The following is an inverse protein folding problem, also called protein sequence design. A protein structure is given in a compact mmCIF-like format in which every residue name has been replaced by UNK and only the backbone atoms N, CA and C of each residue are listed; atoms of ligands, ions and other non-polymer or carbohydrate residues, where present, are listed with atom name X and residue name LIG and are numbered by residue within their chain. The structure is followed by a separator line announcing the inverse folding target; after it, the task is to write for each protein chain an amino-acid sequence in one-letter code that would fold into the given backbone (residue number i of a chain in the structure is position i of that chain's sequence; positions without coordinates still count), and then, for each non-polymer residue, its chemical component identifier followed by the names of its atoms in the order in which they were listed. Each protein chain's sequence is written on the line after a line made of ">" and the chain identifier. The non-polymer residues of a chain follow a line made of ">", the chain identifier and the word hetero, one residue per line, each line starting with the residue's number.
data_IF_516835024426
#
_entry.id   IF_516835024426
#
_cell.length_a   1.000
_cell.length_b   1.000
_cell.length_c   1.000
_cell.angle_alpha   90.00
_cell.angle_beta   90.00
_cell.angle_gamma   90.00
#
_symmetry.space_group_name_H-M   'P 1'
#
loop_
_entity.id
_entity.type
_entity.pdbx_description
1 polymer ?
#
# COMPACT_ATOMS: atom_id res chain seq x y z
N UNK A 1 -20.30 -1.57 2.81
CA UNK A 1 -20.36 -2.81 2.04
C UNK A 1 -19.17 -4.01 1.67
N UNK A 2 -19.14 -4.66 2.22
CA UNK A 2 -17.66 -5.54 1.67
C UNK A 2 -18.03 -6.33 -0.09
N UNK A 3 -17.17 -6.23 -0.47
CA UNK A 3 -16.56 -6.75 -1.78
C UNK A 3 -17.11 -7.89 -1.66
N UNK A 4 -17.65 -8.67 -2.50
CA UNK A 4 -17.90 -10.01 -2.30
C UNK A 4 -16.60 -10.70 -3.07
N UNK A 5 -16.23 -11.83 -2.55
CA UNK A 5 -14.94 -12.57 -2.56
C UNK A 5 -13.85 -12.27 -2.19
N UNK A 6 -14.05 -10.76 -1.62
CA UNK A 6 -12.19 -10.77 -1.09
C UNK A 6 -11.65 -11.64 0.02
N UNK A 7 -12.70 -11.90 0.70
CA UNK A 7 -12.40 -12.95 1.77
C UNK A 7 -11.48 -14.21 1.42
N UNK A 8 -12.12 -14.48 0.38
CA UNK A 8 -11.41 -15.80 -0.13
C UNK A 8 -10.18 -15.66 -0.97
N UNK A 9 -10.03 -14.24 -1.15
CA UNK A 9 -8.32 -14.03 -1.78
C UNK A 9 -7.86 -13.63 -0.99
N UNK A 10 -8.42 -13.34 -0.01
CA UNK A 10 -7.37 -12.84 1.76
C UNK A 10 -6.93 -14.08 2.29
N UNK A 11 -7.79 -15.06 2.47
CA UNK A 11 -7.59 -16.56 2.76
C UNK A 11 -6.50 -17.74 1.77
N UNK A 12 -7.00 -17.29 0.52
CA UNK A 12 -5.53 -17.37 -0.40
C UNK A 12 -4.54 -16.91 -0.68
N UNK A 13 -4.42 -15.42 -0.06
CA UNK A 13 -2.92 -14.95 -0.08
C UNK A 13 -2.14 -15.35 1.37
N UNK A 14 -3.01 -15.77 2.59
CA UNK A 14 -2.48 -15.91 3.48
C UNK A 14 -1.93 -17.66 3.31
N UNK A 15 -2.99 -18.50 3.27
CA UNK A 15 -2.46 -19.70 2.71
C UNK A 15 -1.29 -20.41 2.08
N UNK A 16 -1.30 -19.29 0.65
CA UNK A 16 -0.04 -19.73 -0.29
C UNK A 16 1.12 -18.75 -0.12
N UNK A 17 0.79 -17.61 -0.04
CA UNK A 17 2.06 -16.45 0.15
C UNK A 17 2.62 -16.38 1.55
N UNK A 18 1.31 -15.75 2.35
CA UNK A 18 1.99 -14.92 3.90
C UNK A 18 2.74 -16.28 4.58
N UNK A 19 2.36 -17.52 4.58
CA UNK A 19 2.25 -18.89 5.45
C UNK A 19 3.70 -19.29 4.89
N UNK A 20 3.89 -19.82 3.92
CA UNK A 20 5.00 -20.39 3.08
C UNK A 20 6.17 -19.46 3.30
N UNK A 21 6.35 -18.39 3.00
CA UNK A 21 6.98 -17.28 2.90
C UNK A 21 6.98 -16.63 4.49
N UNK A 22 6.74 -16.54 5.51
CA UNK A 22 6.76 -16.54 6.96
C UNK A 22 8.07 -18.00 7.45
N UNK A 23 7.11 -19.21 6.97
CA UNK A 23 8.20 -20.24 7.47
C UNK A 23 9.46 -20.21 7.29
N UNK A 24 9.74 -19.50 5.61
CA UNK A 24 11.26 -19.49 4.76
C UNK A 24 11.97 -18.04 5.48
N UNK A 25 11.35 -17.08 6.54
CA UNK A 25 11.90 -15.93 7.03
C UNK A 25 11.73 -16.64 8.47
N UNK A 26 11.47 -17.45 8.85
CA UNK A 26 11.47 -17.90 10.31
C UNK A 26 12.85 -18.92 10.01
N UNK A 27 13.01 -19.65 8.82
CA UNK A 27 14.29 -20.59 8.40
C UNK A 27 15.31 -19.33 8.55
N UNK A 28 15.26 -18.36 8.11
CA UNK A 28 16.02 -17.59 8.01
C UNK A 28 16.84 -16.95 9.62
N UNK A 29 16.10 -16.86 10.43
CA UNK A 29 16.38 -16.23 11.83
C UNK A 29 15.85 -14.76 11.73
N UNK A 30 14.84 -14.55 10.71
CA UNK A 30 14.75 -13.02 10.43
C UNK A 30 13.58 -12.12 11.60
N UNK A 31 13.81 -11.40 12.16
CA UNK A 31 12.60 -11.00 13.13
C UNK A 31 11.62 -10.12 12.31
N UNK A 32 10.22 -9.96 12.95
CA UNK A 32 9.26 -9.27 12.02
C UNK A 32 9.32 -7.97 11.24
N UNK A 33 10.06 -7.21 12.51
CA UNK A 33 10.52 -5.48 12.54
C UNK A 33 12.02 -5.49 11.36
N UNK A 34 12.79 -6.74 11.12
CA UNK A 34 13.70 -6.38 10.46
C UNK A 34 13.43 -7.05 8.37
N UNK A 35 12.14 -7.62 8.44
CA UNK A 35 11.60 -7.91 7.64
C UNK A 35 10.54 -6.59 6.90
N UNK A 36 10.23 -6.07 7.81
CA UNK A 36 9.58 -4.48 7.95
C UNK A 36 10.71 -3.61 7.16
N UNK A 37 11.56 -3.46 7.49
CA UNK A 37 13.10 -2.33 7.23
C UNK A 37 13.29 -3.08 6.07
N UNK A 38 13.74 -4.37 6.10
CA UNK A 38 13.86 -5.00 4.38
C UNK A 38 13.16 -4.63 3.45
N UNK A 39 11.79 -4.54 3.84
CA UNK A 39 10.12 -4.95 2.62
C UNK A 39 10.79 -2.81 1.65
N UNK A 40 10.88 -2.36 3.36
CA UNK A 40 10.85 -0.54 2.99
C UNK A 40 12.01 -0.29 2.35
N UNK A 41 13.30 -0.71 2.36
CA UNK A 41 14.37 -0.55 1.64
C UNK A 41 13.96 -1.23 0.13
N UNK A 42 13.57 -2.00 0.04
CA UNK A 42 13.32 -2.65 -1.19
C UNK A 42 12.41 -1.60 -2.35
N UNK A 43 11.26 -1.21 -1.47
CA UNK A 43 10.54 -0.32 -2.00
C UNK A 43 11.25 0.84 -2.30
N UNK A 44 12.25 1.39 -1.64
CA UNK A 44 12.74 2.55 -1.70
C UNK A 44 13.72 2.33 -3.41
N UNK A 45 14.38 1.41 -3.03
CA UNK A 45 14.82 1.08 -4.57
C UNK A 45 14.48 0.91 -5.89
N UNK A 46 12.89 0.53 -5.60
CA UNK A 46 12.17 0.59 -6.77
C UNK A 46 11.93 1.91 -7.05
N UNK A 47 11.84 2.65 -6.24
CA UNK A 47 11.18 4.29 -6.52
C UNK A 47 12.21 5.04 -6.94
N UNK A 48 13.58 4.57 -6.66
CA UNK A 48 14.94 4.79 -7.34
C UNK A 48 15.20 4.44 -8.95
N UNK A 49 14.80 3.43 -8.89
CA UNK A 49 14.44 2.62 -10.46
C UNK A 49 13.67 3.14 -11.05
N UNK A 50 12.36 3.53 -9.92
CA UNK A 50 11.23 4.48 -11.29
C UNK A 50 11.65 5.31 -11.52
N UNK A 51 12.43 6.68 -10.78
CA UNK A 51 12.78 7.74 -11.06
C UNK A 51 14.25 8.02 -12.24
N UNK A 52 14.45 7.01 -12.36
CA UNK A 52 15.36 6.61 -13.60
C UNK A 52 15.02 6.31 -14.68
N UNK A 53 13.66 6.49 -14.77
CA UNK A 53 13.35 5.53 -15.98
C UNK A 53 13.13 4.12 -16.22
N UNK A 54 13.32 3.34 -15.03
CA UNK A 54 13.49 1.99 -15.61
C UNK A 54 12.02 1.46 -14.95
N UNK A 55 11.12 1.21 -15.46
CA UNK A 55 9.50 1.10 -15.25
C UNK A 55 9.27 -0.24 -14.49
N UNK A 56 9.52 -1.15 -15.88
CA UNK A 56 9.50 -1.88 -15.43
C UNK A 56 9.97 -2.92 -14.20
N UNK A 57 11.50 -2.68 -14.46
CA UNK A 57 12.13 -3.04 -13.71
C UNK A 57 12.08 -2.40 -11.48
N UNK A 58 11.42 -1.52 -11.62
CA UNK A 58 10.74 -0.76 -10.42
C UNK A 58 9.61 -1.37 -9.96
N UNK A 59 8.91 -1.86 -10.92
CA UNK A 59 7.28 -2.22 -10.97
C UNK A 59 7.67 -3.81 -10.07
N UNK A 60 8.67 -4.53 -10.93
CA UNK A 60 8.66 -5.52 -10.66
C UNK A 60 9.51 -5.77 -8.80
N UNK A 61 10.69 -5.00 -8.80
CA UNK A 61 11.08 -4.70 -7.30
C UNK A 61 9.69 -4.20 -6.11
N UNK A 62 9.08 -3.47 -6.59
CA UNK A 62 8.15 -2.82 -5.85
C UNK A 62 7.44 -3.52 -5.30
N UNK A 63 7.08 -4.95 -6.73
CA UNK A 63 6.10 -5.77 -5.81
C UNK A 63 6.57 -6.84 -5.21
N UNK A 64 7.97 -7.18 -5.20
CA UNK A 64 8.49 -8.16 -4.51
C UNK A 64 8.85 -7.21 -2.79
N UNK A 65 9.28 -5.83 -2.97
CA UNK A 65 9.07 -5.69 -1.57
C UNK A 65 7.84 -5.48 -0.96
N UNK A 66 7.22 -4.72 -1.24
CA UNK A 66 5.70 -5.16 -0.90
C UNK A 66 5.18 -6.33 -0.67
N UNK A 67 5.00 -7.42 -1.75
CA UNK A 67 5.31 -8.88 -1.17
C UNK A 67 5.50 -9.14 0.04
N UNK A 68 6.94 -8.98 0.51
CA UNK A 68 7.70 -9.18 1.91
C UNK A 68 7.15 -9.00 2.61
N UNK A 69 6.52 -7.38 2.89
CA UNK A 69 5.89 -6.73 3.71
C UNK A 69 4.95 -7.31 4.23
N UNK A 70 3.92 -8.43 3.31
CA UNK A 70 2.91 -9.17 3.70
C UNK A 70 3.20 -10.31 4.75
N UNK A 71 4.38 -10.90 4.90
CA UNK A 71 4.68 -11.78 5.78
C UNK A 71 5.30 -11.30 7.25
N UNK A 72 5.68 -10.18 7.21
CA UNK A 72 6.26 -9.73 8.77
C UNK A 72 4.84 -10.14 10.04
N UNK A 73 3.74 -10.23 9.75
CA UNK A 73 3.02 -10.30 10.37
C UNK A 73 2.51 -11.47 10.85
N UNK A 74 2.43 -12.54 9.89
CA UNK A 74 2.44 -13.80 9.28
C UNK A 74 3.13 -14.42 10.30
N UNK A 75 4.72 -13.77 9.96
CA UNK A 75 5.81 -14.29 10.94
C UNK A 75 5.53 -14.02 12.22
N UNK A 76 5.34 -12.78 12.61
CA UNK A 76 4.84 -12.80 14.12
C UNK A 76 4.07 -13.40 14.83
N UNK A 77 2.84 -13.44 13.79
CA UNK A 77 2.52 -14.64 14.56
C UNK A 77 2.45 -16.30 14.59
N UNK A 78 3.27 -16.23 13.47
CA UNK A 78 3.79 -17.78 13.80
C UNK A 78 4.83 -17.88 14.82
N UNK A 79 5.79 -17.15 14.71
CA UNK A 79 6.79 -16.77 16.17
C UNK A 79 6.29 -16.26 17.21
N UNK A 80 4.63 -16.15 17.64
CA UNK A 80 5.00 -15.62 18.69
C UNK A 80 5.10 -14.15 19.26
N UNK A 81 5.59 -13.65 18.79
CA UNK A 81 6.24 -12.08 18.38
C UNK A 81 5.54 -10.98 18.28
N UNK A 82 4.24 -11.20 18.16
CA UNK A 82 3.49 -9.62 17.58
C UNK A 82 3.85 -9.07 18.94
N UNK A 83 4.08 -7.74 18.38
CA UNK A 83 4.20 -6.58 19.38
C UNK A 83 3.25 -5.24 18.75
N UNK A 84 2.59 -4.22 20.02
CA UNK A 84 2.05 -3.25 19.33
C UNK A 84 3.46 -2.49 18.75
N UNK A 85 4.65 -1.99 19.35
CA UNK A 85 5.47 -1.41 18.33
C UNK A 85 5.81 -2.15 16.47
N UNK A 86 5.61 -3.13 17.21
CA UNK A 86 5.32 -4.00 15.50
C UNK A 86 4.50 -3.77 14.46
N UNK A 87 3.14 -3.62 15.17
CA UNK A 87 2.23 -2.94 14.54
C UNK A 87 2.45 -1.30 14.06
N UNK A 88 2.90 -0.88 15.30
CA UNK A 88 3.34 0.64 14.48
C UNK A 88 4.31 0.37 13.86
N UNK A 89 5.21 0.08 13.25
CA UNK A 89 6.17 0.21 12.64
C UNK A 89 5.55 -0.36 11.68
N UNK A 90 5.49 -1.78 10.95
CA UNK A 90 4.77 -2.33 10.00
C UNK A 90 3.68 -0.63 9.20
N UNK A 91 2.54 -0.46 10.25
CA UNK A 91 1.46 0.86 9.80
C UNK A 91 2.39 2.30 8.73
N UNK A 92 3.58 2.31 10.36
CA UNK A 92 4.03 3.69 9.37
C UNK A 92 5.12 3.32 7.90
N UNK A 93 5.79 2.23 8.16
CA UNK A 93 6.70 1.77 6.60
C UNK A 93 5.64 2.11 5.36
N UNK A 94 4.36 0.67 6.04
CA UNK A 94 3.75 0.95 4.72
C UNK A 94 3.84 2.19 4.31
N UNK A 95 3.66 3.16 4.81
CA UNK A 95 2.93 4.74 4.54
C UNK A 95 4.64 5.43 3.90
N UNK A 96 5.35 4.98 4.57
CA UNK A 96 6.57 5.81 3.66
C UNK A 96 6.99 5.01 2.63
N UNK A 97 7.05 3.21 2.42
CA UNK A 97 7.10 2.85 1.20
C UNK A 97 6.57 3.04 0.29
N UNK A 98 4.69 3.37 0.16
CA UNK A 98 4.01 4.12 -0.84
C UNK A 98 4.32 5.33 -1.09
N UNK A 99 4.98 6.11 -0.54
CA UNK A 99 5.64 7.51 -0.51
C UNK A 99 6.23 8.01 -1.62
N UNK A 100 7.75 6.85 -1.00
CA UNK A 100 8.71 6.53 -2.04
C UNK A 100 8.32 6.20 -3.31
N UNK A 101 7.59 5.36 -3.71
CA UNK A 101 7.49 5.28 -4.84
C UNK A 101 6.41 6.31 -5.34
N UNK A 102 6.26 6.97 -4.88
CA UNK A 102 5.06 8.36 -5.30
C UNK A 102 6.13 9.26 -5.89
N UNK A 103 7.42 9.25 -4.92
CA UNK A 103 8.49 10.55 -5.45
C UNK A 103 9.22 9.85 -6.32
N UNK A 104 9.76 8.71 -6.46
CA UNK A 104 10.01 8.30 -7.77
C UNK A 104 9.45 8.38 -9.31
N UNK A 105 8.50 8.54 -8.94
CA UNK A 105 7.13 8.53 -9.94
C UNK A 105 7.10 9.80 -10.42
N UNK A 106 7.19 11.25 -9.43
CA UNK A 106 7.71 12.50 -9.27
C UNK A 106 8.64 12.85 -10.34
N UNK A 107 9.66 12.28 -9.49
CA UNK A 107 10.89 12.38 -10.66
C UNK A 107 11.58 11.82 -11.82
N UNK A 108 10.53 10.73 -12.10
CA UNK A 108 10.56 9.76 -13.53
C UNK A 108 10.09 11.09 -14.37
N UNK A 109 8.71 11.66 -13.94
CA UNK A 109 7.86 12.74 -14.98
C UNK A 109 8.45 14.09 -14.84
N UNK A 110 9.34 14.49 -14.10
CA UNK A 110 10.31 16.01 -14.48
C UNK A 110 11.60 15.32 -15.24
N UNK A 111 11.85 14.36 -14.81
CA UNK A 111 13.41 13.80 -16.29
C UNK A 111 13.11 13.60 -17.16
N UNK A 112 11.67 13.57 -17.80
CA UNK A 112 11.24 13.58 -19.22
C UNK A 112 10.16 12.59 -19.31
N UNK A 113 10.17 11.42 -18.38
CA UNK A 113 8.81 10.61 -18.41
C UNK A 113 7.17 11.09 -18.41
N UNK A 114 7.41 12.45 -18.81
CA UNK A 114 6.30 13.04 -19.59
C UNK A 114 6.76 14.36 -20.27
N UNK A 115 5.43 14.39 -21.13
CA UNK A 115 5.65 15.91 -21.38
C UNK A 115 5.43 16.95 -21.37
N UNK A 116 6.13 17.90 -21.62
CA UNK A 116 6.23 19.50 -20.65
C UNK A 116 5.06 19.66 -20.93
N UNK A 117 3.95 19.63 -21.65
CA UNK A 117 2.37 20.17 -22.08
C UNK A 117 1.63 19.09 -20.71
N UNK A 118 2.06 18.14 -20.49
CA UNK A 118 1.44 17.17 -19.81
C UNK A 118 1.76 17.13 -18.28
N UNK A 119 2.79 17.37 -17.74
CA UNK A 119 3.84 17.38 -16.64
C UNK A 119 2.62 17.68 -15.61
N UNK A 120 2.03 19.22 -15.66
CA UNK A 120 1.41 19.70 -14.55
C UNK A 120 0.30 18.52 -14.38
N UNK A 121 -0.33 17.89 -15.29
CA UNK A 121 -1.59 17.12 -15.31
C UNK A 121 -1.11 15.99 -14.39
N UNK A 122 0.09 15.29 -14.83
CA UNK A 122 1.07 14.57 -14.19
C UNK A 122 0.96 14.44 -12.87
N UNK A 123 1.73 15.59 -12.32
CA UNK A 123 1.63 16.04 -10.90
C UNK A 123 0.85 16.31 -9.63
N UNK A 124 0.01 17.07 -10.71
CA UNK A 124 -1.58 17.00 -9.86
C UNK A 124 -2.36 16.00 -9.63
N UNK A 125 -1.89 14.95 -10.59
CA UNK A 125 -2.90 13.53 -10.32
C UNK A 125 -2.10 12.59 -9.66
N UNK A 126 -0.60 12.20 -9.37
CA UNK A 126 -0.38 12.23 -8.43
C UNK A 126 -0.28 12.45 -7.14
N UNK A 127 -0.41 13.87 -6.81
CA UNK A 127 -0.40 14.15 -5.48
C UNK A 127 -1.52 14.48 -5.03
N UNK A 128 -2.74 14.05 -5.60
CA UNK A 128 -4.42 13.60 -5.55
C UNK A 128 -4.21 12.33 -5.05
N UNK A 129 -3.91 11.25 -5.82
CA UNK A 129 -3.43 9.97 -5.21
C UNK A 129 -2.80 9.01 -4.28
N UNK A 130 -1.95 10.22 -4.14
CA UNK A 130 -0.98 10.03 -2.28
C UNK A 130 -1.81 10.96 -1.66
N UNK A 131 -2.69 11.71 -1.56
CA UNK A 131 -3.28 12.44 -0.62
C UNK A 131 -4.71 11.72 0.13
N UNK A 132 -5.14 10.99 -1.04
CA UNK A 132 -6.52 10.10 -0.83
C UNK A 132 -6.09 8.44 -0.54
N UNK A 133 -5.31 8.14 -0.71
CA UNK A 133 -4.53 7.01 -0.54
C UNK A 133 -4.24 6.91 1.31
N UNK A 134 -3.23 8.37 1.07
CA UNK A 134 -2.87 8.31 2.83
C UNK A 134 -4.48 8.61 3.68
N UNK A 135 -4.84 9.15 3.08
CA UNK A 135 -6.56 9.66 3.76
C UNK A 135 -7.04 8.20 4.09
N UNK A 136 -7.09 7.93 3.14
CA UNK A 136 -8.04 6.41 3.42
C UNK A 136 -7.04 5.23 4.48
N UNK A 137 -5.75 5.36 4.81
CA UNK A 137 -5.19 4.87 5.48
C UNK A 137 -5.10 5.28 6.98
N UNK A 138 -5.26 6.88 6.81
CA UNK A 138 -5.56 7.54 8.50
C UNK A 138 -6.68 7.58 8.65
N UNK A 139 -7.99 7.65 7.81
CA UNK A 139 -9.26 7.07 8.11
C UNK A 139 -9.24 6.07 9.19
N UNK A 140 -9.34 5.02 8.52
CA UNK A 140 -8.87 3.61 9.06
C UNK A 140 -8.35 3.41 10.63
N UNK A 141 -7.11 4.14 10.96
CA UNK A 141 -6.29 4.26 11.89
C UNK A 141 -6.96 5.03 12.89
N UNK A 142 -7.74 6.54 12.63
CA UNK A 142 -8.53 6.89 13.64
C UNK A 142 -10.01 6.53 13.89
N UNK A 143 -10.28 5.51 12.90
CA UNK A 143 -11.68 4.96 13.60
C UNK A 143 -11.60 3.70 14.28
N UNK A 144 -10.46 3.47 13.88
CA UNK A 144 -10.19 1.96 14.84
C UNK A 144 -9.52 2.77 16.46
N UNK A 145 -8.83 4.06 16.64
CA UNK A 145 -8.46 4.84 17.79
C UNK A 145 -9.90 5.41 18.62
N UNK A 146 -11.07 5.05 17.94
CA UNK A 146 -12.40 5.75 18.47
C UNK A 146 -13.08 4.72 18.79
N UNK A 147 -12.59 3.51 18.88
CA UNK A 147 -13.28 2.35 18.85
C UNK A 147 -14.40 1.53 17.89
N UNK A 148 -13.78 2.46 16.54
CA UNK A 148 -15.02 1.43 15.56
C UNK A 148 -13.94 0.74 14.22
N UNK A 149 -13.83 -0.33 14.30
CA UNK A 149 -13.64 -1.44 13.78
C UNK A 149 -14.28 -1.78 12.21
N UNK A 150 -14.10 -0.83 11.17
CA UNK A 150 -14.64 -1.00 9.74
C UNK A 150 -13.95 -1.72 8.78
N UNK A 151 -13.89 -2.48 8.46
CA UNK A 151 -13.97 -3.57 7.09
C UNK A 151 -14.30 -2.62 5.88
N UNK A 152 -15.34 -1.35 5.83
CA UNK A 152 -15.22 -1.04 4.89
C UNK A 152 -14.66 0.24 3.91
N UNK A 153 -14.33 -0.17 2.60
CA UNK A 153 -13.76 0.87 1.90
C UNK A 153 -13.32 -0.06 0.52
N UNK A 154 -13.72 0.48 -1.15
CA UNK A 154 -13.24 0.06 -1.99
C UNK A 154 -12.03 -0.15 -2.13
N UNK A 155 -11.26 0.85 -1.97
CA UNK A 155 -9.92 1.07 -2.24
C UNK A 155 -8.62 1.12 -1.14
N UNK A 156 -8.32 -0.33 -1.11
CA UNK A 156 -7.40 -0.52 0.39
C UNK A 156 -6.43 -0.24 -0.46
N UNK A 157 -5.26 -1.07 0.87
CA UNK A 157 -3.50 -0.90 0.13
C UNK A 157 -3.37 -1.69 -0.41
N UNK A 158 -3.86 -2.85 -0.55
CA UNK A 158 -3.88 -4.54 -1.34
C UNK A 158 -3.62 -3.99 -2.46
N UNK A 159 -5.33 -3.13 -3.24
CA UNK A 159 -5.32 -3.14 -4.70
C UNK A 159 -4.40 -1.90 -4.88
N UNK A 160 -4.62 -1.13 -4.18
CA UNK A 160 -3.41 0.19 -4.76
C UNK A 160 -1.93 -0.39 -5.15
N UNK A 161 -1.15 -1.16 -4.39
CA UNK A 161 0.12 -1.91 -4.50
C UNK A 161 -0.33 -2.48 -5.90
N UNK A 162 -1.07 -3.42 -5.83
CA UNK A 162 -1.24 -4.18 -7.21
C UNK A 162 -0.98 -3.40 -8.54
N UNK A 163 -2.23 -2.58 -8.29
CA UNK A 163 -2.35 -1.58 -9.53
C UNK A 163 -1.35 -0.56 -10.07
N UNK A 164 -0.47 -0.22 -9.00
CA UNK A 164 0.68 0.86 -9.19
C UNK A 164 1.57 -0.63 -10.05
N UNK A 165 1.98 -1.74 -9.14
CA UNK A 165 2.81 -2.39 -9.94
C UNK A 165 2.32 -3.05 -11.49
N UNK A 166 1.39 -2.76 -11.79
CA UNK A 166 1.27 -3.45 -12.51
C UNK A 166 1.14 -2.29 -13.77
N UNK A 167 0.07 -0.88 -12.95
CA UNK A 167 0.52 0.04 -14.02
C UNK A 167 2.37 0.67 -14.33
N UNK A 168 3.34 0.52 -13.98
CA UNK A 168 4.59 0.26 -14.06
C UNK A 168 4.75 -0.73 -14.95
N UNK A 169 4.43 -2.38 -14.60
CA UNK A 169 4.79 -2.89 -15.71
C UNK A 169 4.27 -3.09 -17.48
N UNK A 170 3.45 -2.16 -17.10
CA UNK A 170 2.25 -2.10 -18.57
C UNK A 170 2.60 -0.60 -19.32
N UNK A 171 3.79 0.21 -18.67
CA UNK A 171 3.72 1.51 -18.64
C UNK A 171 2.21 2.93 -18.88
N UNK A 172 1.26 2.23 -17.98
CA UNK A 172 -0.20 3.01 -18.25
C UNK A 172 0.07 3.40 -16.68
N UNK A 173 1.52 4.24 -15.99
CA UNK A 173 1.42 4.47 -14.70
C UNK A 173 0.02 5.71 -14.34
N UNK A 174 0.07 6.48 -15.64
CA UNK A 174 -0.81 8.30 -15.29
C UNK A 174 -2.18 7.03 -15.07
N UNK A 175 -2.70 6.61 -16.10
CA UNK A 175 -3.83 6.13 -15.74
C UNK A 175 -4.73 5.25 -14.30
N UNK A 176 -3.46 4.56 -13.83
CA UNK A 176 -3.67 4.10 -12.29
C UNK A 176 -3.15 5.06 -11.65
N UNK A 177 -2.56 6.37 -12.09
CA UNK A 177 -2.65 7.00 -10.86
C UNK A 177 -3.96 8.22 -10.27
N UNK A 178 -4.87 8.29 -11.61
CA UNK A 178 -6.12 8.56 -11.90
C UNK A 178 -7.02 7.37 -11.28
N UNK A 179 -7.11 6.86 -11.63
CA UNK A 179 -8.05 5.50 -10.71
C UNK A 179 -7.66 5.28 -9.22
N UNK A 180 -6.17 5.13 -8.47
CA UNK A 180 -6.29 5.62 -7.79
C UNK A 180 -6.71 6.75 -6.73
N UNK A 181 -6.94 7.57 -7.50
CA UNK A 181 -6.72 8.98 -7.20
C UNK A 181 -8.33 8.99 -7.10
N UNK A 182 -9.16 8.69 -8.07
CA UNK A 182 -10.66 9.04 -8.17
C UNK A 182 -11.37 8.00 -7.23
N UNK A 183 -11.29 6.80 -6.84
CA UNK A 183 -11.34 5.73 -6.47
C UNK A 183 -11.19 5.36 -4.68
N UNK A 184 -9.55 6.11 -4.38
CA UNK A 184 -9.62 6.21 -3.44
C UNK A 184 -10.14 7.78 -2.65
N UNK A 185 -10.90 8.84 -3.03
CA UNK A 185 -11.31 9.79 -3.08
C UNK A 185 -12.37 9.30 -2.39
N UNK A 186 -13.37 8.41 -3.56
CA UNK A 186 -14.54 7.57 -3.14
C UNK A 186 -14.86 7.01 -2.02
N UNK A 187 -13.45 6.15 -1.60
CA UNK A 187 -13.12 5.46 -0.64
C UNK A 187 -13.00 6.01 0.88
N UNK A 188 -12.53 7.04 0.62
CA UNK A 188 -12.05 8.20 1.72
C UNK A 188 -13.95 8.31 2.11
N UNK A 189 -14.70 9.31 1.39
CA UNK A 189 -15.60 9.62 1.73
C UNK A 189 -16.78 8.07 2.90
N UNK A 190 -16.45 7.64 1.53
CA UNK A 190 -17.10 6.01 2.44
C UNK A 190 -16.92 6.12 3.67
N UNK A 191 -16.05 5.85 4.09
CA UNK A 191 -15.11 5.55 5.41
C UNK A 191 -15.90 6.31 6.06
N UNK A 192 -15.90 7.50 5.77
CA UNK A 192 -16.17 8.90 6.96
C UNK A 192 -17.09 8.74 7.26
N UNK A 193 -18.60 8.58 6.14
CA UNK A 193 -20.09 8.24 6.58
C UNK A 193 -19.83 6.55 7.33
N UNK A 194 -19.42 6.28 7.40
CA UNK A 194 -19.98 4.65 8.05
C UNK A 194 -18.81 5.15 9.32
N UNK A 195 -18.16 5.76 9.45
CA UNK A 195 -17.52 5.80 10.71
C UNK A 195 -18.74 6.36 12.12
N UNK A 196 -18.82 8.07 10.95
CA UNK A 196 -20.17 8.51 11.58
C UNK A 196 -20.70 7.62 12.06
N UNK A 197 -21.40 7.09 11.31
CA UNK A 197 -22.73 5.77 11.56
C UNK A 197 -22.36 5.47 12.58
N UNK A 198 -21.32 4.26 12.59
CA UNK A 198 -21.19 3.53 13.52
C UNK A 198 -21.20 4.57 15.26
N UNK A 199 -20.26 5.62 14.94
CA UNK A 199 -20.52 6.29 16.74
C UNK A 199 -21.50 6.74 16.86
N UNK A 200 -22.79 6.96 16.02
CA UNK A 200 -24.25 7.19 16.32
C UNK A 200 -25.16 6.47 16.94
N UNK A 201 -24.25 5.38 16.45
CA UNK A 201 -25.18 4.02 17.25
C UNK A 201 -24.53 3.64 18.36
N UNK A 202 -23.48 3.49 18.53
CA UNK A 202 -22.40 3.20 19.84
C UNK A 202 -22.92 4.17 20.77
N UNK A 203 -23.46 5.48 20.84
CA UNK A 203 -23.62 6.38 21.95
C UNK A 203 -25.35 6.41 22.19
#
# INVERSE_FOLDING_TARGET
>A
MAVPGREQIRESILRYVELPGARLLRALKLTPNAVTLISFAITVASAYLVGSGWLVAGGIVFLLGSGLDLMDGALARLTGTASPFGALLDSVFDRLGEAALFVGLAFYAIRGGASESFLPIFIITLFLALIFSQGVSYLRARGEGLGVFTRAGVMTRTERVILLGIGLLIDQIFWVLLLIAVVSCFTLFQRMFTIRRELNQGG
#
